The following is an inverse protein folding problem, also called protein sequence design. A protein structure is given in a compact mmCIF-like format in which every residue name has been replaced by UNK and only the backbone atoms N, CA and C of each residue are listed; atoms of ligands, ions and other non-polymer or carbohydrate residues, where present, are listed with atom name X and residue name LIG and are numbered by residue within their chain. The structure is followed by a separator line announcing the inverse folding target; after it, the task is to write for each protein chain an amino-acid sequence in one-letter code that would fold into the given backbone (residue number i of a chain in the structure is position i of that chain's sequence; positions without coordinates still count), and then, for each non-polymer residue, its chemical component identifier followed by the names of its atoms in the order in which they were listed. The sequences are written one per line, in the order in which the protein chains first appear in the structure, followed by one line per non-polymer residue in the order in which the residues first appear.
data_IF_836565041834
#
_entry.id   IF_836565041834
#
_cell.length_a   1.000
_cell.length_b   1.000
_cell.length_c   1.000
_cell.angle_alpha   90.00
_cell.angle_beta   90.00
_cell.angle_gamma   90.00
#
_symmetry.space_group_name_H-M   'P 1'
#
loop_
_entity.id
_entity.type
_entity.pdbx_description
1 polymer ?
#
# COMPACT_ATOMS: atom_id res chain seq x y z
N UNK A 1 3.83 -23.30 16.05
CA UNK A 1 3.43 -21.56 15.69
C UNK A 1 2.67 -21.29 14.28
N UNK A 2 2.67 -22.67 13.72
CA UNK A 2 2.28 -23.19 12.16
C UNK A 2 0.53 -23.00 11.61
N UNK A 3 0.42 -22.70 12.48
CA UNK A 3 -1.85 -23.13 13.11
C UNK A 3 -2.55 -21.53 12.48
N UNK A 4 -1.51 -20.34 12.66
CA UNK A 4 -2.01 -19.39 12.48
C UNK A 4 -1.86 -18.60 11.77
N UNK A 5 -0.83 -18.79 10.73
CA UNK A 5 -0.71 -18.63 9.36
C UNK A 5 -0.96 -19.22 8.06
N UNK A 6 -2.08 -20.12 8.36
CA UNK A 6 -2.35 -21.29 7.05
C UNK A 6 -3.83 -20.70 6.86
N UNK A 7 -4.90 -19.89 7.67
CA UNK A 7 -5.82 -19.65 7.72
C UNK A 7 -6.46 -17.94 6.55
N UNK A 8 -5.49 -17.61 6.24
CA UNK A 8 -5.21 -16.22 6.07
C UNK A 8 -4.27 -15.69 5.03
N UNK A 9 -3.57 -16.85 4.38
CA UNK A 9 -2.12 -15.97 3.95
C UNK A 9 -2.88 -15.20 2.49
N UNK A 10 -3.96 -14.66 2.00
CA UNK A 10 -4.81 -14.13 1.45
C UNK A 10 -4.93 -12.74 1.83
N UNK A 11 -4.54 -12.05 3.11
CA UNK A 11 -4.21 -11.18 3.60
C UNK A 11 -2.76 -10.65 3.97
N UNK A 12 -2.05 -11.77 3.45
CA UNK A 12 -0.08 -11.08 4.27
C UNK A 12 0.77 -10.67 3.19
N UNK A 13 0.96 -9.81 2.85
CA UNK A 13 2.47 -9.69 1.92
C UNK A 13 3.54 -10.13 2.80
N UNK A 14 3.94 -10.49 2.11
CA UNK A 14 5.54 -10.93 2.37
C UNK A 14 6.54 -9.89 1.74
N UNK A 15 7.18 -9.27 2.25
CA UNK A 15 8.08 -8.07 2.62
C UNK A 15 9.66 -8.59 2.70
N UNK A 16 10.79 -8.82 2.11
CA UNK A 16 12.40 -9.15 2.50
C UNK A 16 12.85 -8.17 3.51
N UNK A 17 13.80 -8.18 4.06
CA UNK A 17 14.06 -6.70 4.72
C UNK A 17 14.20 -5.59 4.09
N UNK A 18 14.72 -5.60 2.90
CA UNK A 18 14.84 -4.63 1.99
C UNK A 18 13.62 -4.03 1.78
N UNK A 19 12.72 -4.82 1.16
CA UNK A 19 11.09 -4.11 0.70
C UNK A 19 10.58 -3.46 2.03
N UNK A 20 11.20 -4.09 2.92
CA UNK A 20 10.19 -3.78 4.02
C UNK A 20 10.69 -2.29 4.74
N UNK A 21 12.27 -1.90 4.28
CA UNK A 21 12.66 -1.06 4.70
C UNK A 21 12.50 0.04 3.39
N UNK A 22 12.24 -0.58 2.48
CA UNK A 22 11.56 0.66 1.21
C UNK A 22 10.21 0.77 1.18
N UNK A 23 9.54 0.14 1.84
CA UNK A 23 7.95 0.32 2.26
C UNK A 23 7.87 1.57 3.50
N UNK A 24 8.78 1.47 4.41
CA UNK A 24 8.85 2.21 5.40
C UNK A 24 9.32 3.43 5.29
N UNK A 25 10.03 3.97 4.74
CA UNK A 25 10.59 4.92 3.59
C UNK A 25 9.49 5.64 2.65
N UNK A 26 9.03 4.85 2.18
CA UNK A 26 7.62 5.40 0.84
C UNK A 26 6.53 5.73 2.14
N UNK A 27 6.12 5.43 3.31
CA UNK A 27 5.22 5.53 4.25
C UNK A 27 5.61 7.18 4.61
N UNK A 28 6.71 7.09 5.04
CA UNK A 28 7.20 8.63 5.95
C UNK A 28 7.20 9.53 4.79
N UNK A 29 7.65 9.48 3.81
CA UNK A 29 7.82 10.21 2.98
C UNK A 29 6.20 10.86 1.94
N UNK A 30 5.41 9.63 2.07
CA UNK A 30 3.72 10.12 1.85
C UNK A 30 3.07 10.86 2.87
N UNK A 31 3.49 10.28 4.09
CA UNK A 31 2.58 10.81 5.37
C UNK A 31 3.57 11.47 5.80
N UNK A 32 4.41 11.94 5.75
CA UNK A 32 5.39 13.14 6.55
C UNK A 32 6.07 12.45 7.75
N UNK A 33 6.31 12.79 8.59
CA UNK A 33 7.61 12.21 10.12
C UNK A 33 6.35 11.48 10.87
N UNK A 34 5.49 11.44 10.85
CA UNK A 34 4.79 10.81 11.69
C UNK A 34 5.00 10.70 13.31
N UNK A 35 5.07 12.25 14.09
CA UNK A 35 5.89 12.22 15.42
C UNK A 35 5.91 11.03 16.29
N UNK A 36 4.84 11.14 16.93
CA UNK A 36 4.79 10.30 17.68
C UNK A 36 4.80 8.38 17.66
N UNK A 37 4.85 8.42 16.51
CA UNK A 37 5.23 6.98 15.46
C UNK A 37 6.74 6.57 15.74
N UNK A 38 7.31 8.16 15.04
CA UNK A 38 8.84 7.79 14.94
C UNK A 38 9.32 7.64 16.18
N UNK A 39 8.82 8.70 17.43
CA UNK A 39 9.38 8.53 18.83
C UNK A 39 9.24 7.13 19.76
N UNK A 40 8.17 6.57 19.12
CA UNK A 40 7.87 4.84 19.69
C UNK A 40 9.12 3.86 18.80
N UNK A 41 9.49 4.04 17.35
CA UNK A 41 10.27 3.23 17.00
C UNK A 41 11.44 4.17 17.46
N UNK A 42 11.66 4.88 17.71
CA UNK A 42 13.00 5.22 18.22
C UNK A 42 12.99 4.54 19.64
N UNK A 43 12.32 4.21 20.62
CA UNK A 43 12.13 3.67 21.91
C UNK A 43 12.56 2.90 21.62
N UNK A 44 11.69 1.76 20.66
CA UNK A 44 11.85 0.24 20.31
C UNK A 44 13.73 0.36 19.73
N UNK A 45 14.30 0.77 19.16
CA UNK A 45 15.59 0.53 18.87
C UNK A 45 16.13 1.24 19.54
N UNK A 46 15.82 1.81 20.88
CA UNK A 46 17.28 2.15 21.91
C UNK A 46 17.59 3.32 21.34
N UNK A 47 16.91 4.46 20.16
CA UNK A 47 17.74 5.34 19.62
C UNK A 47 18.15 6.28 20.94
N UNK A 48 18.84 7.25 21.28
CA UNK A 48 18.83 8.46 21.97
C UNK A 48 17.59 9.29 21.63
N UNK A 49 17.10 9.74 22.67
CA UNK A 49 16.34 11.22 22.35
C UNK A 49 17.29 11.98 22.22
N UNK A 50 16.66 12.18 20.60
CA UNK A 50 17.24 13.67 20.00
C UNK A 50 16.22 14.88 20.42
N UNK A 51 16.48 15.83 20.68
CA UNK A 51 15.62 16.63 21.08
C UNK A 51 14.46 16.75 20.04
N UNK A 52 12.86 17.17 20.79
CA UNK A 52 12.38 16.69 20.28
C UNK A 52 11.35 17.38 18.98
N UNK A 53 12.53 18.07 18.10
CA UNK A 53 11.92 19.01 16.91
C UNK A 53 12.88 18.02 15.82
N UNK A 54 13.90 17.08 16.00
CA UNK A 54 15.12 16.50 14.79
C UNK A 54 14.20 15.41 14.75
N UNK A 55 13.21 15.63 13.92
CA UNK A 55 12.74 14.07 13.21
C UNK A 55 13.59 14.10 12.18
N UNK A 56 14.21 14.45 11.49
CA UNK A 56 14.98 13.89 10.44
C UNK A 56 16.27 13.31 10.96
N UNK A 57 16.80 13.64 12.05
CA UNK A 57 17.94 13.19 12.27
C UNK A 57 17.52 11.73 12.95
N UNK A 58 16.33 12.18 13.43
CA UNK A 58 16.00 10.37 13.80
C UNK A 58 15.35 9.71 13.22
N UNK A 59 15.19 9.62 12.02
CA UNK A 59 14.51 9.13 10.61
C UNK A 59 16.03 8.39 10.32
N UNK A 60 16.76 8.91 9.57
CA UNK A 60 17.92 8.52 9.89
C UNK A 60 18.28 7.47 10.37
N UNK A 61 18.85 8.19 11.86
CA UNK A 61 19.56 6.85 12.49
C UNK A 61 18.09 5.37 12.66
N UNK A 62 16.67 5.85 12.42
CA UNK A 62 15.70 4.75 12.31
C UNK A 62 16.37 3.38 10.98
N UNK A 63 16.47 4.66 10.06
CA UNK A 63 17.00 4.08 8.55
C UNK A 63 18.69 3.08 8.75
N UNK A 64 19.67 4.06 9.47
CA UNK A 64 20.65 3.15 9.56
C UNK A 64 20.72 2.13 10.56
N UNK A 65 19.80 1.79 12.26
CA UNK A 65 19.76 0.68 12.40
C UNK A 65 19.06 -0.14 11.65
N UNK A 66 17.92 -0.10 11.33
CA UNK A 66 17.58 -1.06 10.18
C UNK A 66 18.59 -2.22 9.41
N UNK A 67 19.18 -1.10 8.38
CA UNK A 67 20.08 -1.37 7.53
C UNK A 67 21.10 -2.09 7.91
N UNK A 68 21.49 -2.15 9.24
CA UNK A 68 22.76 -2.63 9.83
C UNK A 68 22.55 -3.96 10.19
N UNK A 69 20.87 -4.88 9.82
CA UNK A 69 21.12 -5.91 9.91
C UNK A 69 20.71 -6.65 11.22
N UNK A 70 21.72 -6.23 12.44
CA UNK A 70 21.51 -6.73 13.57
C UNK A 70 20.34 -6.87 14.48
N UNK A 71 18.85 -5.96 13.88
CA UNK A 71 17.98 -5.91 14.72
C UNK A 71 17.29 -7.55 14.40
N UNK A 72 17.05 -8.06 15.73
CA UNK A 72 16.23 -9.22 15.43
C UNK A 72 14.60 -8.86 14.78
N UNK A 73 14.42 -10.38 14.74
CA UNK A 73 13.02 -10.33 13.71
C UNK A 73 12.07 -9.56 14.57
N UNK A 74 11.89 -10.17 15.64
CA UNK A 74 10.89 -9.51 16.69
C UNK A 74 10.79 -8.03 16.80
N UNK A 75 12.52 -7.54 16.44
CA UNK A 75 11.87 -6.41 16.32
C UNK A 75 11.54 -5.45 15.43
N UNK A 76 12.18 -6.04 14.46
CA UNK A 76 11.52 -5.66 13.03
C UNK A 76 10.23 -5.69 12.52
N UNK A 77 9.60 -6.71 13.14
CA UNK A 77 8.17 -6.79 13.11
C UNK A 77 7.13 -6.01 13.82
N UNK A 78 7.88 -5.55 15.40
CA UNK A 78 7.00 -4.72 16.19
C UNK A 78 7.43 -2.85 15.38
N UNK A 79 8.46 -2.84 14.97
CA UNK A 79 8.50 -1.51 13.76
C UNK A 79 7.53 -1.52 12.69
N UNK A 80 7.52 -2.46 11.81
CA UNK A 80 6.47 -2.76 10.82
C UNK A 80 5.28 -2.52 11.78
N UNK A 81 4.97 -3.24 12.25
CA UNK A 81 3.75 -3.15 13.09
C UNK A 81 3.26 -1.84 13.71
N UNK A 82 4.33 -0.96 13.81
CA UNK A 82 4.35 0.79 14.57
C UNK A 82 3.89 1.54 13.46
N UNK A 83 4.37 1.28 12.43
CA UNK A 83 4.77 2.35 11.04
C UNK A 83 3.57 1.61 10.42
N UNK A 84 3.04 0.69 9.87
CA UNK A 84 2.21 0.48 9.21
C UNK A 84 0.68 0.24 10.10
N UNK A 85 0.57 0.12 10.96
CA UNK A 85 -0.42 0.24 11.82
C UNK A 85 -1.46 -1.19 11.94
N UNK A 86 -0.63 -1.97 11.62
CA UNK A 86 -0.91 -3.75 11.04
C UNK A 86 -0.46 -4.50 11.68
N UNK A 87 -1.21 -5.62 11.81
CA UNK A 87 -0.38 -7.03 12.48
C UNK A 87 0.93 -6.94 11.39
N UNK A 88 2.24 -7.35 12.00
CA UNK A 88 3.20 -8.10 11.22
C UNK A 88 4.08 -9.11 11.96
N UNK A 89 4.55 -9.88 11.45
CA UNK A 89 5.14 -10.98 11.39
C UNK A 89 6.49 -11.33 11.54
N UNK A 90 7.19 -11.72 11.70
CA UNK A 90 9.23 -12.09 11.30
C UNK A 90 9.41 -13.46 10.72
N UNK A 91 9.32 -13.73 9.52
CA UNK A 91 9.53 -14.88 8.71
C UNK A 91 11.05 -15.35 8.90
N UNK A 92 11.47 -16.35 9.75
CA UNK A 92 12.80 -16.98 9.75
C UNK A 92 13.44 -17.92 9.01
N UNK A 93 14.70 -17.86 8.55
CA UNK A 93 15.29 -19.09 7.90
C UNK A 93 15.39 -20.27 8.82
N UNK A 94 15.71 -21.45 8.20
CA UNK A 94 16.13 -22.64 8.59
C UNK A 94 17.32 -22.51 9.53
N UNK A 95 18.05 -20.93 9.62
CA UNK A 95 19.10 -20.57 10.41
C UNK A 95 19.00 -19.85 11.45
N UNK A 96 17.54 -19.86 11.47
CA UNK A 96 17.16 -18.33 12.42
C UNK A 96 17.37 -17.15 12.33
N UNK A 97 17.35 -16.63 11.00
CA UNK A 97 17.92 -15.35 10.70
C UNK A 97 16.57 -14.42 10.20
N UNK A 98 16.72 -13.70 9.79
CA UNK A 98 15.45 -13.12 9.40
C UNK A 98 15.62 -13.01 8.07
N UNK A 99 14.67 -13.68 7.46
CA UNK A 99 14.29 -13.89 5.70
C UNK A 99 13.34 -13.02 5.16
N UNK A 100 12.04 -12.61 6.24
CA UNK A 100 11.61 -11.46 5.61
C UNK A 100 10.32 -11.13 6.73
N UNK A 101 9.39 -10.47 6.10
CA UNK A 101 8.46 -10.08 6.72
C UNK A 101 6.64 -10.13 6.57
N UNK A 102 6.14 -10.80 7.24
CA UNK A 102 4.67 -10.82 7.00
C UNK A 102 4.03 -9.79 7.03
N UNK A 103 3.17 -8.69 6.55
CA UNK A 103 2.39 -8.01 7.12
C UNK A 103 0.96 -7.98 6.68
N UNK A 104 0.00 -7.94 7.47
CA UNK A 104 -1.37 -8.23 7.46
C UNK A 104 -1.78 -7.13 6.84
N UNK A 105 -2.71 -6.99 5.68
CA UNK A 105 -3.64 -5.89 5.08
C UNK A 105 -4.68 -5.73 6.11
N UNK A 106 -5.61 -6.37 6.34
CA UNK A 106 -6.93 -6.72 7.05
C UNK A 106 -7.92 -5.74 6.91
N UNK A 107 -8.04 -5.78 5.34
CA UNK A 107 -9.11 -5.24 4.60
C UNK A 107 -10.44 -5.99 4.35
N UNK A 108 -10.42 -7.81 4.95
CA UNK A 108 -11.42 -8.03 4.63
C UNK A 108 -12.77 -7.93 4.62
N UNK A 109 -12.99 -6.85 5.78
CA UNK A 109 -14.27 -6.17 6.15
C UNK A 109 -14.62 -4.66 5.29
N UNK A 110 -13.72 -4.33 5.16
CA UNK A 110 -13.58 -2.82 4.13
C UNK A 110 -15.00 -2.75 2.84
N UNK A 111 -15.38 -1.98 2.76
CA UNK A 111 -16.41 -1.66 1.94
C UNK A 111 -16.40 -0.23 1.58
N UNK A 112 -15.88 -0.37 0.12
CA UNK A 112 -15.54 1.39 -0.97
C UNK A 112 -17.05 1.56 -0.62
N UNK A 113 -17.01 3.32 -0.23
CA UNK A 113 -17.71 3.84 -0.48
C UNK A 113 -18.05 4.71 -1.85
N UNK A 114 -17.08 4.36 -2.44
CA UNK A 114 -17.08 4.80 -4.09
C UNK A 114 -16.31 6.69 -4.04
N UNK A 115 -15.91 6.72 -2.80
CA UNK A 115 -15.96 8.16 -2.55
C UNK A 115 -14.93 9.12 -3.63
N UNK A 116 -14.14 8.19 -4.52
CA UNK A 116 -13.19 8.49 -5.18
C UNK A 116 -12.14 9.24 -5.02
N UNK A 117 -11.43 9.06 -3.22
CA UNK A 117 -10.61 9.37 -2.78
C UNK A 117 -8.88 8.78 -3.29
N UNK A 118 -9.48 7.34 -3.90
CA UNK A 118 -8.30 6.52 -4.47
C UNK A 118 -7.87 7.35 -6.26
N UNK A 119 -8.93 8.20 -6.44
CA UNK A 119 -8.65 8.52 -7.86
C UNK A 119 -8.02 9.99 -7.80
N UNK A 120 -7.71 10.39 -6.75
CA UNK A 120 -7.61 11.88 -6.82
C UNK A 120 -5.81 11.64 -5.45
N UNK A 121 -5.83 10.89 -5.29
CA UNK A 121 -4.64 10.41 -4.02
C UNK A 121 -3.46 9.07 -4.52
N UNK A 122 -3.77 8.37 -4.95
CA UNK A 122 -3.20 7.05 -5.44
C UNK A 122 -2.53 7.65 -6.53
N UNK A 123 -0.87 7.45 -6.44
CA UNK A 123 -0.30 7.06 -7.33
C UNK A 123 0.05 5.84 -8.32
N UNK A 124 -0.36 6.11 -9.46
CA UNK A 124 -0.91 5.08 -10.34
C UNK A 124 -0.03 4.61 -11.34
N UNK A 125 0.78 5.32 -11.17
CA UNK A 125 1.49 5.69 -12.51
C UNK A 125 2.58 4.06 -12.94
N UNK A 126 3.21 3.89 -12.14
CA UNK A 126 3.59 2.51 -12.14
C UNK A 126 3.14 0.55 -12.10
N UNK A 127 1.45 1.39 -11.80
CA UNK A 127 1.39 -0.30 -11.18
C UNK A 127 0.48 -0.79 -12.15
N UNK A 128 0.46 -0.94 -13.10
CA UNK A 128 -0.84 -1.42 -14.13
C UNK A 128 0.00 -3.01 -14.67
N UNK A 129 -0.68 -3.89 -14.50
CA UNK A 129 -0.46 -5.12 -15.09
C UNK A 129 -0.50 -5.60 -15.92
N UNK A 130 0.18 -6.53 -17.00
CA UNK A 130 -0.07 -7.14 -18.04
C UNK A 130 -1.43 -7.80 -17.73
N UNK A 131 -2.00 -8.19 -16.30
CA UNK A 131 -3.18 -8.49 -16.52
C UNK A 131 -4.22 -8.01 -16.60
N UNK A 132 -3.94 -6.72 -16.32
CA UNK A 132 -5.08 -5.44 -16.08
C UNK A 132 -5.26 -5.01 -17.38
N UNK A 133 -4.33 -5.25 -18.09
CA UNK A 133 -3.97 -4.82 -19.70
C UNK A 133 -4.66 -5.82 -20.38
N UNK A 134 -4.52 -7.20 -20.22
CA UNK A 134 -5.08 -8.29 -21.31
C UNK A 134 -6.45 -8.07 -20.70
N UNK A 135 -6.92 -7.99 -19.66
CA UNK A 135 -8.20 -7.75 -19.44
C UNK A 135 -9.35 -7.17 -20.15
N UNK A 136 -8.28 -5.30 -20.30
CA UNK A 136 -9.32 -4.38 -20.78
C UNK A 136 -9.11 -4.38 -22.43
N UNK A 137 -8.42 -5.25 -22.71
CA UNK A 137 -8.49 -5.79 -24.28
C UNK A 137 -9.18 -6.82 -24.49
N UNK A 138 -9.37 -7.92 -23.90
CA UNK A 138 -10.42 -9.23 -23.95
C UNK A 138 -11.96 -8.23 -23.43
N UNK A 139 -12.19 -7.57 -23.25
CA UNK A 139 -13.36 -6.69 -22.96
C UNK A 139 -13.51 -5.78 -23.92
N UNK A 140 -12.51 -5.45 -25.29
CA UNK A 140 -12.83 -4.47 -26.02
C UNK A 140 -13.06 -3.03 -25.37
N UNK A 141 -12.04 -2.50 -24.12
CA UNK A 141 -12.26 -1.30 -23.47
C UNK A 141 -10.90 -0.24 -24.10
N UNK A 142 -11.17 -0.06 -25.10
CA UNK A 142 -10.17 0.83 -26.17
C UNK A 142 -10.40 2.32 -25.56
N UNK A 143 -11.12 2.54 -25.01
CA UNK A 143 -11.33 3.27 -24.34
C UNK A 143 -10.15 3.71 -22.93
N UNK A 144 -10.02 2.52 -22.70
CA UNK A 144 -9.39 2.82 -21.30
C UNK A 144 -7.78 2.49 -22.08
N UNK A 145 -8.00 1.53 -22.59
CA UNK A 145 -6.30 0.86 -23.65
C UNK A 145 -5.94 2.44 -24.35
N UNK A 146 -5.99 3.66 -24.79
CA UNK A 146 -6.06 4.74 -25.31
C UNK A 146 -4.91 5.52 -23.78
N UNK A 147 -4.95 5.50 -23.03
CA UNK A 147 -4.42 6.04 -21.40
C UNK A 147 -3.52 5.18 -20.62
N UNK A 148 -3.48 4.15 -21.50
CA UNK A 148 -1.99 3.26 -21.13
C UNK A 148 -1.01 3.09 -22.15
N UNK A 149 0.50 3.27 -21.31
CA UNK A 149 1.52 3.38 -22.22
C UNK A 149 2.25 2.09 -21.93
N UNK A 150 2.84 1.47 -23.33
CA UNK A 150 3.25 0.12 -22.97
C UNK A 150 5.06 0.54 -23.06
N UNK A 151 5.92 0.40 -22.33
CA UNK A 151 7.42 0.22 -22.16
C UNK A 151 7.64 -0.91 -22.36
N UNK A 152 8.64 -1.43 -23.44
CA UNK A 152 9.63 -1.93 -23.31
C UNK A 152 10.95 -1.89 -23.19
N UNK A 153 11.61 -2.78 -22.25
CA UNK A 153 12.63 -2.94 -21.80
C UNK A 153 13.60 -3.78 -21.95
N UNK A 154 14.89 -3.27 -22.19
CA UNK A 154 15.81 -4.27 -22.92
C UNK A 154 15.91 -5.52 -22.79
N UNK A 155 15.53 -6.28 -21.56
CA UNK A 155 15.32 -7.76 -21.55
C UNK A 155 13.95 -8.29 -21.75
N UNK A 156 13.56 -7.33 -23.06
CA UNK A 156 11.83 -8.09 -23.84
C UNK A 156 11.05 -8.32 -22.39
N UNK A 157 10.78 -7.79 -21.50
CA UNK A 157 9.70 -7.53 -20.16
C UNK A 157 8.53 -6.00 -20.70
N UNK A 158 7.74 -6.09 -20.00
CA UNK A 158 6.82 -5.04 -20.83
C UNK A 158 6.30 -4.41 -19.44
N UNK A 159 6.91 -3.11 -19.52
CA UNK A 159 5.84 -2.28 -18.12
C UNK A 159 4.68 -1.40 -18.91
N UNK A 160 3.82 -1.14 -17.64
CA UNK A 160 2.67 -0.41 -18.31
C UNK A 160 2.57 0.93 -17.24
N UNK A 161 2.65 2.00 -18.11
CA UNK A 161 1.97 3.54 -17.38
C UNK A 161 0.64 3.58 -17.28
N UNK A 162 0.00 3.58 -16.11
CA UNK A 162 -1.12 4.86 -16.28
C UNK A 162 -1.43 6.00 -15.47
N UNK A 163 -2.24 6.74 -15.25
CA UNK A 163 -2.79 7.20 -17.13
C UNK A 163 -1.93 8.33 -17.58
N UNK A 164 -1.72 7.87 -19.02
CA UNK A 164 -1.25 9.06 -19.99
C UNK A 164 -2.47 9.87 -21.06
N UNK A 165 -2.14 11.36 -21.02
CA UNK A 165 -2.93 11.55 -22.15
C UNK A 165 -3.14 11.35 -23.20
N UNK A 166 -4.40 10.46 -24.14
CA UNK A 166 -4.18 9.92 -25.15
C UNK A 166 -3.38 10.36 -26.47
N UNK A 167 -2.64 9.70 -26.75
CA UNK A 167 -1.67 10.01 -28.11
C UNK A 167 -0.67 10.64 -27.96
N UNK A 168 -0.11 10.93 -26.90
CA UNK A 168 0.67 11.63 -26.13
C UNK A 168 1.80 10.67 -24.91
N UNK A 169 2.90 11.09 -24.46
CA UNK A 169 3.80 10.64 -23.36
C UNK A 169 3.19 11.27 -22.33
N UNK A 170 2.55 11.91 -22.07
CA UNK A 170 2.39 12.93 -21.01
C UNK A 170 1.16 12.40 -19.70
N UNK A 171 1.96 12.05 -18.30
CA UNK A 171 0.85 11.68 -17.29
C UNK A 171 -0.10 12.94 -16.95
N UNK A 172 -1.57 12.06 -16.82
CA UNK A 172 -2.17 12.73 -15.91
C UNK A 172 -2.14 12.90 -14.92
N UNK A 173 -2.74 14.17 -14.22
CA UNK A 173 -1.90 13.96 -12.66
C UNK A 173 -3.18 14.00 -11.93
N UNK A 174 -4.50 13.93 -12.91
CA UNK A 174 -6.10 13.69 -11.68
C UNK A 174 -6.12 12.20 -12.90
N UNK A 175 -6.58 11.18 -12.23
CA UNK A 175 -7.32 10.14 -12.59
C UNK A 175 -8.50 10.51 -13.76
N UNK A 176 -8.20 10.28 -15.24
CA UNK A 176 -9.33 10.05 -16.25
C UNK A 176 -10.74 9.89 -16.22
N UNK A 177 -10.58 8.42 -15.12
CA UNK A 177 -12.14 7.90 -14.83
C UNK A 177 -12.92 8.56 -13.87
N UNK A 178 -12.45 9.54 -13.06
CA UNK A 178 -13.21 10.33 -12.01
C UNK A 178 -13.74 11.27 -12.44
N UNK A 179 -15.18 10.75 -12.20
CA UNK A 179 -16.68 11.71 -12.61
C UNK A 179 -16.85 12.78 -11.64
N UNK A 180 -16.64 13.86 -11.90
CA UNK A 180 -16.86 15.41 -10.75
C UNK A 180 -17.98 14.59 -9.90
N UNK A 181 -17.71 15.09 -8.33
CA UNK A 181 -18.84 15.81 -7.78
C UNK A 181 -19.65 16.89 -8.25
N UNK A 182 -21.16 16.67 -7.99
CA UNK A 182 -21.78 17.74 -8.23
C UNK A 182 -23.03 18.14 -7.09
N UNK A 183 -23.70 19.20 -6.89
CA UNK A 183 -24.67 19.16 -5.88
C UNK A 183 -25.37 18.40 -5.45
N UNK A 184 -25.57 17.60 -6.24
CA UNK A 184 -26.88 16.12 -6.07
C UNK A 184 -25.92 14.99 -6.37
N UNK A 185 -24.89 14.82 -6.85
CA UNK A 185 -23.89 12.76 -6.45
C UNK A 185 -22.47 13.36 -6.32
N UNK A 186 -22.33 12.50 -5.25
CA UNK A 186 -20.62 12.11 -5.08
C UNK A 186 -19.48 12.10 -5.71
N UNK A 187 -18.68 12.16 -6.52
CA UNK A 187 -17.70 11.92 -7.08
C UNK A 187 -17.41 9.83 -6.89
N UNK A 188 -17.34 9.94 -8.17
CA UNK A 188 -17.18 8.26 -8.51
C UNK A 188 -16.39 7.74 -9.84
N UNK A 189 -15.99 6.44 -9.63
CA UNK A 189 -15.26 6.32 -10.85
C UNK A 189 -15.75 5.30 -11.77
N UNK A 190 -15.86 6.10 -13.09
CA UNK A 190 -16.45 5.42 -14.21
C UNK A 190 -15.98 4.03 -14.70
N UNK A 191 -14.97 3.59 -14.06
CA UNK A 191 -14.45 2.24 -14.68
C UNK A 191 -14.70 1.30 -13.31
N UNK A 192 -15.42 1.57 -12.40
CA UNK A 192 -15.42 0.58 -11.08
C UNK A 192 -15.39 -0.95 -11.17
N UNK A 193 -16.10 -1.44 -12.19
CA UNK A 193 -15.98 -3.01 -12.38
C UNK A 193 -14.89 -3.59 -13.21
N UNK A 194 -13.92 -2.95 -14.00
CA UNK A 194 -12.71 -2.99 -14.34
C UNK A 194 -11.79 -2.31 -14.03
N UNK A 195 -11.66 -1.83 -12.93
CA UNK A 195 -10.31 -1.00 -12.28
C UNK A 195 -9.77 -1.99 -12.47
N UNK A 196 -7.94 -1.20 -12.61
CA UNK A 196 -7.15 -2.22 -12.19
C UNK A 196 -6.76 -2.67 -10.86
N UNK A 197 -6.00 -3.30 -10.42
CA UNK A 197 -5.09 -4.46 -9.55
C UNK A 197 -5.24 -2.93 -8.29
N UNK A 198 -4.14 -2.16 -8.58
CA UNK A 198 -3.76 -1.09 -7.74
C UNK A 198 -4.91 -0.72 -6.91
N UNK A 199 -6.26 0.04 -8.44
CA UNK A 199 -7.11 1.01 -7.95
C UNK A 199 -8.57 0.00 -6.91
N UNK A 200 -8.23 -1.65 -6.87
CA UNK A 200 -9.04 -2.80 -6.54
C UNK A 200 -8.45 -2.99 -5.34
N UNK A 201 -7.13 -2.68 -5.00
CA UNK A 201 -6.55 -3.27 -3.63
C UNK A 201 -6.12 -1.48 -2.65
N UNK A 202 -6.62 -0.58 -3.41
CA UNK A 202 -6.99 0.25 -2.32
C UNK A 202 -8.30 0.65 -1.64
N UNK A 203 -8.47 1.03 -0.38
CA UNK A 203 -6.67 1.50 0.66
C UNK A 203 -6.08 -0.82 0.85
N UNK A 204 -4.59 0.08 0.48
CA UNK A 204 -4.63 -1.19 1.00
C UNK A 204 -4.09 -1.73 2.26
N UNK A 205 -4.34 -0.71 3.51
CA UNK A 205 -4.41 -1.16 5.07
C UNK A 205 -5.57 -0.28 5.34
N UNK A 206 -6.00 -0.49 6.53
CA UNK A 206 -6.51 0.44 7.39
C UNK A 206 -6.14 1.96 7.70
N UNK A 207 -4.45 2.16 8.20
CA UNK A 207 -3.93 3.21 8.29
C UNK A 207 -3.95 4.21 6.78
N UNK A 208 -3.61 3.28 5.73
CA UNK A 208 -3.90 3.97 4.35
C UNK A 208 -5.39 4.61 4.15
N UNK A 209 -6.20 3.82 4.61
CA UNK A 209 -7.26 4.23 5.06
C UNK A 209 -7.62 5.76 4.79
N UNK A 210 -7.20 6.04 6.35
CA UNK A 210 -7.50 7.41 7.17
C UNK A 210 -6.36 8.22 6.82
N UNK A 211 -5.36 7.89 6.13
CA UNK A 211 -4.32 8.83 6.01
C UNK A 211 -4.69 9.49 4.85
N UNK A 212 -5.51 8.54 3.84
CA UNK A 212 -5.53 9.63 2.41
C UNK A 212 -7.30 9.55 2.33
N UNK A 213 -8.15 9.72 3.90
CA UNK A 213 -9.10 10.83 3.90
C UNK A 213 -9.76 9.44 2.91
N UNK A 214 -10.15 8.63 3.26
CA UNK A 214 -10.76 7.30 2.48
C UNK A 214 -11.88 7.60 3.09
N UNK A 215 -13.33 7.26 2.76
CA UNK A 215 -14.45 6.99 3.51
C UNK A 215 -15.35 5.62 3.15
N UNK A 216 -14.78 4.89 2.80
CA UNK A 216 -15.08 3.48 2.78
C UNK A 216 -15.12 3.23 4.45
N UNK A 217 -15.54 2.38 5.02
CA UNK A 217 -16.30 1.30 6.01
C UNK A 217 -15.96 0.34 6.08
N UNK A 218 -16.01 0.09 7.55
CA UNK A 218 -15.38 -1.40 8.17
C UNK A 218 -16.30 -1.84 8.68
N UNK A 219 -16.72 -3.33 7.92
CA UNK A 219 -18.05 -3.79 8.51
C UNK A 219 -17.92 -4.77 10.24
N UNK A 220 -18.15 -4.22 11.11
CA UNK A 220 -17.87 -4.74 12.30
C UNK A 220 -18.70 -5.92 13.19
N UNK A 221 -20.15 -6.41 12.12
CA UNK A 221 -20.97 -7.53 12.15
C UNK A 221 -19.89 -8.88 11.07
N UNK A 222 -19.66 -8.32 10.52
CA UNK A 222 -18.67 -9.58 9.49
C UNK A 222 -17.38 -9.65 10.12
N UNK A 223 -16.95 -8.71 11.20
CA UNK A 223 -15.54 -8.84 12.06
C UNK A 223 -15.67 -9.62 13.15
N UNK A 224 -16.96 -9.98 13.88
CA UNK A 224 -17.13 -11.01 14.67
C UNK A 224 -17.57 -12.02 14.63
N UNK A 225 -17.70 -12.05 13.22
CA UNK A 225 -18.65 -13.20 12.21
C UNK A 225 -20.38 -13.82 12.98
N UNK A 226 -20.67 -12.25 12.89
CA UNK A 226 -22.28 -12.28 13.50
C UNK A 226 -23.20 -12.04 12.38
N UNK A 227 -22.57 -12.64 10.77
CA UNK A 227 -23.39 -12.20 9.68
C UNK A 227 -24.72 -13.06 10.32
N UNK A 228 -25.98 -12.82 10.41
CA UNK A 228 -27.06 -13.43 10.20
C UNK A 228 -27.66 -13.91 8.72
N UNK A 229 -27.89 -15.22 8.79
CA UNK A 229 -28.73 -15.56 7.56
C UNK A 229 -29.71 -14.54 6.95
#
# INVERSE_FOLDING_TARGET
MDGFMEKDRSQLQFLTPEEALAAISLDFDQYGHQPDQLAQIGRLLKIPVLNAGDTDAILARVFSELRNQQVSGTLWARVCNTVFQTAAHPQLDDGGHLSGIWIKHDMANFTCAQCGQCCMHLGYENECTLTDFERWQALGREDILAHVRIIRNMDASLDFCIWIEPGTDELLQVCPWLAPATAQTPARCLIQNVKPAICREYPYTRKHARMTGCRGYFDVARSLGLDSD
#
